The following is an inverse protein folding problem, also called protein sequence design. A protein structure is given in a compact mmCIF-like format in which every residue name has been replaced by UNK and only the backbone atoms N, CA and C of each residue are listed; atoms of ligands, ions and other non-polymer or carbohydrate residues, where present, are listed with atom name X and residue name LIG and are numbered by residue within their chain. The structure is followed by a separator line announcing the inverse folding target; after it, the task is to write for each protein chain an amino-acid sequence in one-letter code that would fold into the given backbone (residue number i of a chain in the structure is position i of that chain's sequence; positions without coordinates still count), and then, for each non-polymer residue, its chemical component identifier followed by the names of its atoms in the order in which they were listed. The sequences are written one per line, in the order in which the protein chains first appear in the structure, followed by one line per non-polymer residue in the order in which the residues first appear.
data_IF_284369115895
#
_entry.id   IF_284369115895
#
_cell.length_a   1.000
_cell.length_b   1.000
_cell.length_c   1.000
_cell.angle_alpha   90.00
_cell.angle_beta   90.00
_cell.angle_gamma   90.00
#
_symmetry.space_group_name_H-M   'P 1'
#
loop_
_entity.id
_entity.type
_entity.pdbx_description
1 polymer ?
#
# COMPACT_ATOMS: atom_id res chain seq x y z
N UNK A 1 33.61 16.96 19.62
CA UNK A 1 32.21 16.29 20.44
C UNK A 1 33.03 16.00 21.55
N UNK A 2 32.62 15.87 22.70
CA UNK A 2 33.21 15.66 24.19
C UNK A 2 32.71 14.22 23.92
N UNK A 3 33.36 13.16 24.82
CA UNK A 3 33.33 11.75 25.03
C UNK A 3 32.06 11.55 25.76
N UNK A 4 32.03 11.93 27.11
CA UNK A 4 31.07 12.70 27.70
C UNK A 4 29.79 12.14 27.67
N UNK A 5 29.38 13.55 26.53
CA UNK A 5 27.91 13.59 26.06
C UNK A 5 28.01 12.42 25.10
N UNK A 6 28.79 12.03 24.17
CA UNK A 6 28.57 10.90 23.27
C UNK A 6 27.81 9.61 24.14
N UNK A 7 28.75 9.55 25.50
CA UNK A 7 28.52 8.53 25.93
C UNK A 7 27.06 8.29 27.01
N UNK A 8 26.58 9.73 27.30
CA UNK A 8 25.44 10.37 27.76
C UNK A 8 24.04 9.98 26.75
N UNK A 9 24.28 9.96 25.31
CA UNK A 9 23.35 10.26 24.42
C UNK A 9 23.28 8.53 24.13
N UNK A 10 24.26 7.80 23.92
CA UNK A 10 24.31 6.46 23.43
C UNK A 10 23.93 5.31 24.75
N UNK A 11 24.23 5.94 26.02
CA UNK A 11 23.26 4.84 26.71
C UNK A 11 21.99 4.32 27.09
N UNK A 12 21.28 5.40 27.03
CA UNK A 12 19.32 5.29 26.23
C UNK A 12 19.39 3.99 25.25
N UNK A 13 19.96 4.35 24.70
CA UNK A 13 19.84 3.21 23.32
C UNK A 13 20.22 2.32 23.48
N UNK A 14 21.36 1.86 23.78
CA UNK A 14 21.74 0.98 24.59
C UNK A 14 20.63 0.23 25.12
N UNK A 15 20.33 0.94 26.51
CA UNK A 15 19.59 0.33 27.45
C UNK A 15 18.41 -0.28 26.86
N UNK A 16 17.78 0.18 25.78
CA UNK A 16 16.75 0.20 24.75
C UNK A 16 16.58 -1.17 24.43
N UNK A 17 17.95 -1.16 23.58
CA UNK A 17 18.44 -2.28 22.62
C UNK A 17 18.92 -3.63 23.59
N UNK A 18 19.18 -3.08 24.80
CA UNK A 18 19.07 -4.37 25.42
C UNK A 18 18.32 -5.14 26.02
N UNK A 19 17.47 -4.15 26.68
CA UNK A 19 16.06 -4.35 27.14
C UNK A 19 15.14 -5.03 26.22
N UNK A 20 15.52 -4.86 25.08
CA UNK A 20 14.29 -5.57 23.85
C UNK A 20 15.40 -6.80 24.01
N UNK A 21 16.35 -7.19 23.34
CA UNK A 21 17.05 -8.16 23.28
C UNK A 21 17.57 -9.17 24.56
N UNK A 22 16.81 -8.73 25.53
CA UNK A 22 16.55 -9.73 26.64
C UNK A 22 15.28 -10.49 26.76
N UNK A 23 14.19 -10.10 26.15
CA UNK A 23 12.66 -10.54 25.73
C UNK A 23 13.04 -11.72 25.03
N UNK A 24 12.39 -12.57 24.78
CA UNK A 24 12.72 -13.74 23.93
C UNK A 24 12.14 -13.35 22.68
N UNK A 25 12.66 -13.83 21.59
CA UNK A 25 12.21 -13.55 20.25
C UNK A 25 10.61 -13.77 20.12
N UNK A 26 9.75 -12.78 19.59
CA UNK A 26 8.38 -13.29 19.30
C UNK A 26 8.02 -14.10 18.44
N UNK A 27 7.83 -15.22 18.92
CA UNK A 27 7.00 -16.57 17.60
C UNK A 27 6.53 -15.47 16.69
N UNK A 28 7.58 -15.76 15.39
CA UNK A 28 6.99 -15.15 14.11
C UNK A 28 5.57 -15.54 14.06
N UNK A 29 4.35 -14.51 14.09
CA UNK A 29 2.96 -14.81 13.96
C UNK A 29 2.97 -14.92 12.16
N UNK A 30 2.60 -16.22 12.13
CA UNK A 30 2.06 -16.44 10.51
C UNK A 30 1.57 -15.21 10.03
N UNK A 31 1.94 -14.87 8.85
CA UNK A 31 1.02 -13.57 8.59
C UNK A 31 -0.66 -14.11 7.78
N UNK A 32 -1.16 -14.07 8.80
CA UNK A 32 -2.60 -14.65 9.22
C UNK A 32 -3.41 -13.51 7.66
N UNK A 33 -3.85 -14.41 7.24
CA UNK A 33 -5.22 -14.22 6.14
C UNK A 33 -6.19 -13.74 6.97
N UNK A 34 -6.93 -12.75 6.21
CA UNK A 34 -8.23 -11.67 7.20
C UNK A 34 -8.15 -12.20 8.46
N UNK A 35 -7.97 -11.45 9.57
CA UNK A 35 -8.63 -11.61 10.39
C UNK A 35 -9.74 -10.90 11.14
N UNK A 36 -10.82 -11.29 10.84
CA UNK A 36 -11.76 -11.18 11.13
C UNK A 36 -12.04 -10.20 12.80
N UNK A 37 -11.37 -10.43 13.88
CA UNK A 37 -11.73 -10.07 15.25
C UNK A 37 -10.93 -8.24 14.93
N UNK A 38 -9.02 -8.42 14.44
CA UNK A 38 -8.83 -7.13 13.89
C UNK A 38 -9.88 -6.29 13.03
N UNK A 39 -10.20 -6.43 12.31
CA UNK A 39 -11.75 -6.11 11.15
C UNK A 39 -12.57 -5.79 11.85
N UNK A 40 -12.78 -6.42 13.05
CA UNK A 40 -13.93 -5.91 13.79
C UNK A 40 -13.23 -4.69 14.84
N UNK A 41 -12.25 -4.63 15.67
CA UNK A 41 -11.72 -4.03 16.30
C UNK A 41 -11.67 -2.85 15.13
N UNK A 42 -11.30 -2.46 14.43
CA UNK A 42 -10.10 -1.09 13.49
C UNK A 42 -12.08 -1.15 13.03
N UNK A 43 -12.60 -1.42 12.27
CA UNK A 43 -14.20 -1.06 12.24
C UNK A 43 -15.02 -0.13 13.17
N UNK A 44 -14.63 -0.86 14.33
CA UNK A 44 -15.44 -0.36 15.61
C UNK A 44 -14.84 1.31 16.10
N UNK A 45 -12.96 1.26 16.29
CA UNK A 45 -12.37 2.23 16.08
C UNK A 45 -12.72 3.38 15.30
N UNK A 46 -12.73 3.08 14.04
CA UNK A 46 -13.14 3.75 13.06
C UNK A 46 -14.58 4.81 13.41
N UNK A 47 -15.90 3.78 13.78
CA UNK A 47 -17.10 4.24 14.00
C UNK A 47 -16.80 5.18 14.94
N UNK A 48 -16.04 4.74 16.39
CA UNK A 48 -16.07 5.79 17.56
C UNK A 48 -15.16 6.84 17.14
N UNK A 49 -14.62 6.97 16.19
CA UNK A 49 -13.86 8.21 15.71
C UNK A 49 -14.39 9.28 14.68
N UNK A 50 -15.40 8.71 14.26
CA UNK A 50 -16.40 9.93 13.57
C UNK A 50 -17.37 10.92 14.45
N UNK A 51 -17.01 12.28 13.99
CA UNK A 51 -17.68 13.03 14.62
C UNK A 51 -18.90 13.96 13.84
N UNK A 52 -20.12 13.80 14.25
CA UNK A 52 -21.48 14.34 13.22
C UNK A 52 -21.21 15.63 13.36
N UNK A 53 -21.04 16.48 12.15
CA UNK A 53 -20.78 18.12 12.30
C UNK A 53 -22.23 18.71 12.66
N UNK A 54 -22.77 18.13 11.86
CA UNK A 54 -24.14 18.74 11.03
C UNK A 54 -25.16 18.00 11.39
N UNK A 55 -26.30 17.68 11.44
CA UNK A 55 -27.43 17.20 11.53
C UNK A 55 -28.90 17.93 11.13
N UNK A 56 -29.03 18.72 10.28
CA UNK A 56 -30.66 19.51 10.17
C UNK A 56 -31.32 18.55 9.98
N UNK A 57 -32.82 18.84 10.79
CA UNK A 57 -33.70 18.44 10.47
C UNK A 57 -33.81 16.65 10.83
N UNK A 58 -32.66 16.53 11.52
CA UNK A 58 -32.38 15.04 12.00
C UNK A 58 -32.53 13.91 10.96
N UNK A 59 -31.84 14.17 9.61
CA UNK A 59 -32.04 13.34 8.74
C UNK A 59 -31.16 12.27 8.77
N UNK A 60 -30.20 12.50 9.92
CA UNK A 60 -29.24 11.22 10.53
C UNK A 60 -30.22 10.85 11.69
N UNK A 61 -30.19 9.29 12.00
CA UNK A 61 -29.67 8.51 10.91
C UNK A 61 -30.29 7.51 9.95
N UNK A 62 -29.82 7.48 9.19
CA UNK A 62 -30.89 6.88 7.52
C UNK A 62 -31.68 5.56 7.86
N UNK A 63 -33.06 5.85 7.48
CA UNK A 63 -33.70 4.46 7.56
C UNK A 63 -33.62 3.57 6.37
N UNK A 64 -32.88 2.45 6.57
CA UNK A 64 -32.80 1.77 5.73
C UNK A 64 -33.86 0.95 4.61
N UNK A 65 -34.80 1.02 5.54
CA UNK A 65 -36.27 0.48 5.01
C UNK A 65 -37.12 1.21 3.91
N UNK A 66 -36.89 2.48 4.37
CA UNK A 66 -37.30 3.82 3.59
C UNK A 66 -36.84 3.97 1.81
N UNK A 67 -35.15 3.70 1.92
CA UNK A 67 -34.74 3.98 0.94
C UNK A 67 -34.91 2.71 -0.34
N UNK A 68 -35.49 3.66 -1.59
CA UNK A 68 -35.38 2.88 -2.58
C UNK A 68 -34.51 3.36 -3.71
N UNK A 69 -33.57 4.33 -3.47
CA UNK A 69 -32.82 4.92 -4.42
C UNK A 69 -32.13 5.65 -3.68
N UNK A 70 -30.63 5.38 -4.07
CA UNK A 70 -30.02 6.10 -3.35
C UNK A 70 -28.61 6.90 -4.50
N UNK A 71 -28.79 8.11 -4.08
CA UNK A 71 -27.55 8.73 -5.07
C UNK A 71 -25.91 9.19 -3.93
N UNK A 72 -25.53 8.36 -4.49
CA UNK A 72 -23.76 8.59 -3.70
C UNK A 72 -23.08 9.44 -4.69
N UNK A 73 -22.20 10.45 -4.29
CA UNK A 73 -21.53 11.75 -5.58
C UNK A 73 -20.29 11.88 -4.81
N UNK A 74 -19.32 12.21 -5.38
CA UNK A 74 -18.42 12.05 -5.08
C UNK A 74 -16.83 11.43 -5.58
N UNK A 75 -15.95 11.65 -5.86
CA UNK A 75 -14.73 10.33 -6.04
C UNK A 75 -14.19 9.80 -5.15
N UNK A 76 -14.43 9.93 -4.03
CA UNK A 76 -14.03 9.21 -2.59
C UNK A 76 -15.16 8.41 -2.03
N UNK A 77 -16.27 7.90 -2.64
CA UNK A 77 -16.81 6.96 -2.64
C UNK A 77 -16.58 5.77 -3.02
N UNK A 78 -16.31 5.98 -4.11
CA UNK A 78 -15.70 4.57 -4.81
C UNK A 78 -13.71 4.46 -4.80
N UNK A 79 -13.47 5.82 -4.30
CA UNK A 79 -12.12 5.23 -4.32
C UNK A 79 -11.67 6.34 -3.07
N UNK A 80 -12.02 5.69 -2.02
CA UNK A 80 -12.34 5.87 -0.57
C UNK A 80 -10.79 6.69 0.45
N UNK A 81 -10.33 6.79 0.62
CA UNK A 81 -9.34 7.94 0.96
C UNK A 81 -9.29 7.32 3.14
N UNK A 82 -8.59 5.98 3.17
CA UNK A 82 -8.41 6.08 4.43
C UNK A 82 -7.20 5.97 5.56
N UNK A 83 -6.73 7.18 4.83
CA UNK A 83 -5.30 7.56 5.56
C UNK A 83 -4.74 8.79 5.20
N UNK A 84 -4.44 10.06 5.81
CA UNK A 84 -3.66 10.73 5.07
C UNK A 84 -2.31 10.42 4.56
N UNK A 85 -1.42 11.19 3.85
CA UNK A 85 -0.17 11.13 3.14
C UNK A 85 0.83 10.93 4.45
N UNK A 86 2.02 10.69 3.96
CA UNK A 86 3.55 11.11 4.93
C UNK A 86 4.08 10.42 5.13
N UNK A 87 4.87 10.07 6.33
CA UNK A 87 5.65 9.13 7.44
C UNK A 87 4.83 7.71 7.45
N UNK A 88 3.79 7.68 7.69
CA UNK A 88 2.98 7.18 8.65
C UNK A 88 2.07 6.65 7.87
N UNK A 89 2.61 6.43 6.38
CA UNK A 89 1.52 5.43 5.07
C UNK A 89 1.67 4.12 5.41
N UNK A 90 1.04 3.70 5.48
CA UNK A 90 0.69 2.00 5.80
C UNK A 90 -0.33 1.63 4.01
N UNK A 91 0.26 0.27 3.59
CA UNK A 91 -0.06 -0.69 2.61
C UNK A 91 -1.71 -1.62 3.47
N UNK A 92 -2.59 -1.20 3.51
CA UNK A 92 -3.49 -2.35 3.76
C UNK A 92 -3.86 -3.04 2.99
N UNK A 93 -3.82 -4.53 3.33
CA UNK A 93 -4.53 -5.55 2.46
C UNK A 93 -5.60 -5.74 1.87
N UNK A 94 -6.25 -5.41 2.92
CA UNK A 94 -7.91 -5.12 2.77
C UNK A 94 -8.26 -4.03 2.98
N UNK A 95 -9.10 -3.43 2.09
CA UNK A 95 -9.76 -1.74 2.44
C UNK A 95 -11.40 -2.14 1.24
N UNK A 96 -12.28 -1.89 2.47
CA UNK A 96 -13.47 -1.76 1.49
C UNK A 96 -13.70 -0.17 1.41
N UNK A 97 -14.74 0.40 0.03
CA UNK A 97 -14.62 1.35 -0.17
C UNK A 97 -16.02 1.61 0.37
N UNK A 98 -16.86 3.37 0.21
CA UNK A 98 -17.66 3.42 1.07
C UNK A 98 -18.71 3.25 0.20
N UNK A 99 -18.62 3.23 -1.25
CA UNK A 99 -19.52 2.48 -2.19
C UNK A 99 -20.20 0.94 -1.87
N UNK A 100 -19.10 0.08 -1.98
CA UNK A 100 -19.18 -1.17 -1.36
C UNK A 100 -20.36 -1.59 -0.09
N UNK A 101 -19.32 -0.54 1.21
CA UNK A 101 -19.79 -0.56 2.77
C UNK A 101 -21.14 -0.26 2.47
N UNK A 102 -21.85 0.52 1.97
CA UNK A 102 -23.22 1.08 1.37
C UNK A 102 -24.28 -0.12 0.98
N UNK A 103 -23.55 -0.24 0.05
CA UNK A 103 -24.03 -1.83 -0.73
C UNK A 103 -24.23 -2.79 0.41
N UNK A 104 -23.58 -3.45 1.30
CA UNK A 104 -23.50 -4.29 2.25
C UNK A 104 -24.13 -4.09 3.51
N UNK A 105 -24.56 -3.01 3.69
CA UNK A 105 -25.15 -1.92 4.78
C UNK A 105 -26.68 -1.81 4.15
N UNK A 106 -27.38 -1.50 3.11
CA UNK A 106 -28.17 -1.25 2.89
C UNK A 106 -29.18 -2.66 2.54
N UNK A 107 -30.26 -2.58 2.46
CA UNK A 107 -31.32 -3.65 1.74
C UNK A 107 -31.25 -4.01 0.10
N UNK A 108 -30.72 -5.01 -0.09
CA UNK A 108 -30.79 -5.47 -1.94
C UNK A 108 -32.12 -5.16 -2.90
N UNK A 109 -32.97 -4.25 -2.52
CA UNK A 109 -33.63 -3.43 -3.10
C UNK A 109 -33.29 -2.11 -3.41
N UNK A 110 -32.14 -1.55 -2.91
CA UNK A 110 -31.92 -0.29 -2.94
C UNK A 110 -31.01 0.29 -3.96
N UNK A 111 -31.74 1.01 -5.27
CA UNK A 111 -30.96 1.54 -5.83
C UNK A 111 -29.66 2.11 -5.79
N UNK A 112 -28.27 1.89 -5.99
CA UNK A 112 -27.65 2.80 -5.75
C UNK A 112 -26.84 3.20 -6.57
N UNK A 113 -26.79 4.47 -7.07
CA UNK A 113 -26.51 5.66 -8.15
C UNK A 113 -25.30 5.90 -7.66
N UNK A 114 -24.26 5.86 -8.23
CA UNK A 114 -22.68 6.77 -8.19
C UNK A 114 -22.33 7.15 -9.73
N UNK A 115 -21.74 8.65 -9.10
CA UNK A 115 -21.88 9.68 -9.61
C UNK A 115 -19.82 10.16 -8.87
N UNK A 116 -19.20 10.28 -10.08
CA UNK A 116 -17.58 11.25 -8.96
C UNK A 116 -18.15 12.68 -9.16
N UNK A 117 -18.85 12.76 -9.82
CA UNK A 117 -19.33 15.07 -9.79
C UNK A 117 -18.42 15.33 -9.80
N UNK A 118 -16.80 14.93 -9.66
CA UNK A 118 -15.58 16.21 -9.38
C UNK A 118 -14.58 15.06 -9.95
N UNK A 119 -13.55 15.66 -10.37
CA UNK A 119 -12.56 15.09 -10.51
C UNK A 119 -11.50 15.70 -9.47
N UNK A 120 -11.00 14.96 -8.34
CA UNK A 120 -10.10 15.90 -7.75
C UNK A 120 -8.50 15.60 -8.50
N UNK A 121 -8.30 16.24 -9.23
CA UNK A 121 -6.80 16.69 -9.99
C UNK A 121 -6.38 15.36 -10.35
N UNK A 122 -6.04 15.35 -11.61
CA UNK A 122 -4.77 14.40 -12.16
C UNK A 122 -3.91 13.89 -11.46
N UNK A 123 -4.21 12.79 -10.95
CA UNK A 123 -3.08 12.03 -10.31
C UNK A 123 -2.60 11.59 -11.35
N UNK A 124 -1.10 12.61 -11.71
CA UNK A 124 -0.52 12.25 -12.54
C UNK A 124 -0.01 11.25 -12.51
N UNK A 125 -0.32 10.30 -13.47
CA UNK A 125 0.01 8.84 -13.36
C UNK A 125 1.33 9.02 -13.89
N UNK A 126 1.96 9.29 -13.04
CA UNK A 126 3.80 9.11 -13.02
C UNK A 126 3.54 7.47 -12.61
N UNK A 127 4.45 7.22 -14.42
CA UNK A 127 4.91 5.75 -14.41
C UNK A 127 5.52 4.95 -13.62
N UNK A 128 6.33 6.15 -12.75
CA UNK A 128 6.68 5.78 -11.40
C UNK A 128 5.34 5.30 -9.91
N UNK A 129 4.66 5.88 -9.67
CA UNK A 129 3.40 5.85 -9.01
C UNK A 129 2.68 4.22 -9.50
N UNK A 130 2.58 4.36 -10.66
CA UNK A 130 1.73 3.29 -11.70
C UNK A 130 2.85 1.54 -11.50
N UNK A 131 4.11 2.28 -11.70
CA UNK A 131 5.37 1.21 -11.11
C UNK A 131 5.20 0.90 -9.95
N UNK A 132 5.20 1.64 -8.89
CA UNK A 132 5.66 1.59 -7.35
C UNK A 132 3.86 1.34 -6.81
N UNK A 133 2.53 0.65 -7.65
CA UNK A 133 1.57 0.43 -7.27
C UNK A 133 1.49 -1.21 -8.09
N UNK A 134 2.05 -1.28 -9.34
CA UNK A 134 2.41 -2.43 -9.87
C UNK A 134 3.32 -3.72 -9.19
N UNK A 135 4.30 -3.20 -8.76
CA UNK A 135 5.43 -2.88 -7.49
C UNK A 135 4.98 -3.94 -6.31
N UNK A 136 4.03 -2.95 -6.04
CA UNK A 136 3.62 -3.47 -4.54
C UNK A 136 1.79 -3.69 -4.38
N UNK A 137 1.50 -4.28 -5.39
CA UNK A 137 0.34 -4.85 -5.27
C UNK A 137 0.25 -5.87 -5.14
N UNK A 138 -0.11 -6.90 -3.86
CA UNK A 138 -0.76 -8.05 -4.53
C UNK A 138 -2.04 -8.76 -4.18
N UNK A 139 -2.24 -9.99 -5.24
CA UNK A 139 -3.89 -10.58 -5.32
C UNK A 139 -3.95 -10.77 -3.63
N UNK A 140 -5.07 -11.15 -3.85
CA UNK A 140 -5.67 -11.71 -2.34
C UNK A 140 -5.31 -13.01 -1.61
N UNK A 141 -3.86 -13.70 -2.27
CA UNK A 141 -3.21 -14.59 -1.75
C UNK A 141 -1.83 -13.93 -1.66
N UNK A 142 -1.67 -12.92 -1.77
CA UNK A 142 -0.36 -12.38 -1.08
C UNK A 142 0.67 -12.25 -2.33
N UNK A 143 0.54 -12.28 -3.45
CA UNK A 143 1.48 -12.69 -4.88
C UNK A 143 1.47 -11.48 -5.66
N UNK A 144 2.51 -10.31 -5.70
CA UNK A 144 2.74 -9.60 -6.91
C UNK A 144 1.49 -9.46 -8.10
N UNK A 145 0.65 -8.85 -7.96
CA UNK A 145 -0.30 -8.15 -9.56
C UNK A 145 0.31 -7.19 -9.94
N UNK A 146 1.22 -7.75 -11.34
CA UNK A 146 1.75 -6.60 -11.87
C UNK A 146 2.76 -8.00 -12.50
N UNK A 147 2.56 -7.03 -14.18
CA UNK A 147 3.49 -8.00 -15.12
C UNK A 147 4.69 -8.46 -14.51
N UNK A 148 4.25 -9.64 -14.38
CA UNK A 148 6.58 -10.30 -13.93
C UNK A 148 6.89 -10.82 -15.43
N UNK A 149 6.44 -9.67 -16.62
CA UNK A 149 7.19 -10.29 -17.87
C UNK A 149 8.73 -9.59 -17.79
N UNK A 150 8.44 -7.89 -17.37
CA UNK A 150 9.81 -7.16 -17.53
C UNK A 150 10.74 -7.70 -16.49
N UNK A 151 10.20 -7.84 -15.12
CA UNK A 151 11.63 -7.90 -14.09
C UNK A 151 12.17 -9.31 -14.70
N UNK A 152 11.41 -9.94 -14.94
CA UNK A 152 12.51 -11.84 -15.63
C UNK A 152 12.53 -11.78 -17.14
N UNK A 153 13.07 -10.80 -17.53
CA UNK A 153 13.54 -10.67 -19.44
C UNK A 153 14.74 -9.92 -18.68
N UNK A 154 14.68 -9.11 -17.91
CA UNK A 154 16.11 -8.08 -17.78
C UNK A 154 16.31 -9.27 -16.37
N UNK A 155 16.23 -9.97 -15.65
CA UNK A 155 17.29 -10.72 -14.98
C UNK A 155 17.93 -12.22 -15.88
N UNK A 156 17.06 -12.01 -16.90
CA UNK A 156 17.17 -13.54 -18.08
C UNK A 156 18.89 -12.72 -18.56
N UNK A 157 18.10 -11.56 -19.28
CA UNK A 157 18.92 -10.59 -19.96
C UNK A 157 20.04 -10.20 -19.08
N UNK A 158 20.28 -9.78 -17.97
CA UNK A 158 21.52 -10.24 -16.78
C UNK A 158 22.12 -11.15 -16.51
N UNK A 159 21.53 -12.20 -16.78
CA UNK A 159 22.25 -13.34 -16.13
C UNK A 159 23.12 -13.81 -17.63
N UNK A 160 22.43 -13.94 -18.69
CA UNK A 160 23.17 -14.20 -19.73
C UNK A 160 24.12 -13.11 -20.30
N UNK A 161 24.34 -11.68 -20.19
CA UNK A 161 25.03 -10.61 -20.66
C UNK A 161 25.99 -10.93 -19.50
N UNK A 162 25.76 -11.48 -18.08
CA UNK A 162 26.68 -11.70 -17.04
C UNK A 162 27.47 -12.81 -17.30
N UNK A 163 27.43 -13.99 -18.37
CA UNK A 163 27.51 -15.23 -18.87
C UNK A 163 28.39 -14.97 -20.02
N UNK A 164 27.55 -14.20 -20.55
CA UNK A 164 29.13 -13.82 -22.10
C UNK A 164 29.93 -13.13 -21.30
N UNK A 165 29.90 -11.72 -20.76
CA UNK A 165 31.12 -10.81 -19.57
C UNK A 165 31.95 -12.11 -19.30
N UNK A 166 31.75 -13.07 -18.83
CA UNK A 166 32.58 -13.57 -17.97
C UNK A 166 33.50 -15.05 -19.05
N UNK A 167 33.28 -14.86 -20.48
CA UNK A 167 33.72 -15.85 -20.87
C UNK A 167 35.20 -15.14 -21.93
N UNK A 168 36.09 -15.73 -21.99
CA UNK A 168 37.42 -15.42 -22.51
C UNK A 168 37.52 -14.87 -24.12
N UNK A 169 36.68 -15.26 -24.45
CA UNK A 169 36.38 -14.94 -26.13
C UNK A 169 35.59 -13.33 -25.95
N UNK A 170 34.68 -12.75 -24.89
CA UNK A 170 34.44 -11.75 -24.94
C UNK A 170 35.16 -10.80 -24.84
N UNK A 171 35.81 -10.85 -23.80
CA UNK A 171 37.14 -10.04 -23.03
C UNK A 171 38.52 -9.92 -24.30
N UNK A 172 38.61 -11.47 -24.96
CA UNK A 172 39.97 -10.62 -26.10
C UNK A 172 39.17 -10.27 -27.27
N UNK A 173 38.38 -10.18 -28.08
CA UNK A 173 37.79 -10.17 -28.89
C UNK A 173 35.97 -8.73 -29.12
N UNK A 174 35.77 -8.94 -27.94
CA UNK A 174 34.44 -7.98 -28.20
C UNK A 174 34.62 -6.72 -27.33
N UNK A 175 35.35 -6.66 -26.39
CA UNK A 175 35.69 -5.29 -26.09
C UNK A 175 36.44 -4.22 -26.17
N UNK A 176 37.35 -4.70 -27.16
CA UNK A 176 38.43 -4.26 -27.83
C UNK A 176 37.49 -3.50 -28.82
N UNK A 177 36.45 -4.00 -29.17
CA UNK A 177 35.55 -3.43 -30.30
C UNK A 177 34.52 -2.66 -29.70
N UNK A 178 33.90 -2.71 -28.63
CA UNK A 178 33.47 -1.46 -27.68
C UNK A 178 33.61 -0.57 -27.36
N UNK A 179 34.96 -0.99 -26.49
CA UNK A 179 35.86 0.29 -26.52
C UNK A 179 35.86 1.75 -27.61
N UNK A 180 36.11 0.61 -28.93
CA UNK A 180 36.27 1.72 -29.63
C UNK A 180 35.31 2.39 -30.57
N UNK A 181 34.01 1.37 -29.86
CA UNK A 181 32.65 2.35 -30.29
C UNK A 181 32.24 3.30 -28.87
N UNK A 182 32.99 3.61 -28.18
CA UNK A 182 32.73 5.01 -27.29
C UNK A 182 31.92 4.13 -25.81
N UNK A 183 31.23 1.97 -25.72
CA UNK A 183 30.47 1.84 -24.81
C UNK A 183 31.59 1.54 -23.78
N UNK A 184 31.06 2.23 -22.41
CA UNK A 184 31.89 2.14 -21.42
C UNK A 184 31.56 0.74 -20.30
#
# INVERSE_FOLDING_TARGET
VERELLDERVRPVLALTLKRAAQPPSEAVPEREYDAMRARLLRRAAAESMVLLKNDQGVLPLNPSNIRKLAVIGPNAAETVVQGGGSSRVRPRFCTNILEALQEALPPCTEILHTPGCFCGEREQDAELEALKMMGACNKAGQPCGAQVAPRISDAALKVGAGISGSEWCRKWAMPVFRRLGWR
#
